data_IF_206561262130
#
_entry.id   IF_206561262130
#
_cell.length_a   1.000
_cell.length_b   1.000
_cell.length_c   1.000
_cell.angle_alpha   90.00
_cell.angle_beta   90.00
_cell.angle_gamma   90.00
#
_symmetry.space_group_name_H-M   'P 1'
#
loop_
_entity.id
_entity.type
_entity.pdbx_description
1 polymer ?
#
# COMPACT_ATOMS: atom_id res chain seq x y z
N UNK A 1 6.06 12.79 -7.78
CA UNK A 1 7.30 12.21 -7.52
C UNK A 1 7.56 10.60 -8.66
N UNK A 2 9.30 10.31 -7.84
CA UNK A 2 9.40 9.36 -8.91
C UNK A 2 9.82 8.01 -8.00
N UNK A 3 9.87 6.95 -8.56
CA UNK A 3 10.39 5.40 -7.52
C UNK A 3 11.44 4.79 -8.49
N UNK A 4 12.31 3.91 -7.94
CA UNK A 4 13.21 2.93 -8.68
C UNK A 4 13.58 2.18 -7.25
N UNK A 5 13.06 1.08 -7.80
CA UNK A 5 12.86 -0.62 -6.73
C UNK A 5 13.59 -1.49 -7.87
N UNK A 6 14.82 -2.16 -7.22
CA UNK A 6 15.31 -3.20 -7.63
C UNK A 6 15.77 -4.34 -6.35
N UNK A 7 14.99 -5.31 -6.91
CA UNK A 7 15.25 -6.63 -6.38
C UNK A 7 16.80 -7.32 -7.36
N UNK A 8 17.47 -7.39 -6.25
CA UNK A 8 19.24 -7.97 -6.58
C UNK A 8 19.14 -9.20 -6.08
N UNK A 9 18.95 -10.42 -6.77
CA UNK A 9 19.65 -11.94 -6.69
C UNK A 9 19.79 -12.55 -7.10
N UNK A 10 21.01 -13.82 -7.26
CA UNK A 10 21.22 -15.19 -7.79
C UNK A 10 20.67 -14.99 -8.78
N UNK A 11 21.52 -15.96 -10.36
CA UNK A 11 20.61 -16.07 -11.18
C UNK A 11 19.41 -17.25 -11.10
N UNK A 12 18.27 -16.72 -11.73
CA UNK A 12 16.91 -17.29 -11.76
C UNK A 12 16.84 -17.66 -13.48
N UNK A 13 16.11 -18.95 -13.37
CA UNK A 13 16.07 -19.44 -15.19
C UNK A 13 14.83 -18.22 -15.66
N UNK A 14 15.40 -18.09 -16.49
CA UNK A 14 14.63 -16.70 -17.63
C UNK A 14 13.40 -17.03 -18.44
N UNK A 15 12.55 -18.06 -18.09
CA UNK A 15 11.11 -18.46 -18.24
C UNK A 15 10.25 -17.75 -16.72
N UNK A 16 11.03 -17.64 -15.82
CA UNK A 16 10.41 -16.93 -14.65
C UNK A 16 10.44 -15.48 -14.40
N UNK A 17 11.52 -14.87 -15.24
CA UNK A 17 11.31 -13.16 -15.37
C UNK A 17 9.95 -12.99 -15.76
N UNK A 18 9.39 -13.07 -16.80
CA UNK A 18 8.46 -12.14 -17.17
C UNK A 18 6.63 -12.31 -16.19
N UNK A 19 6.94 -13.63 -15.62
CA UNK A 19 5.70 -13.42 -14.96
C UNK A 19 6.04 -12.88 -13.58
N UNK A 20 7.24 -12.78 -12.84
CA UNK A 20 7.76 -12.16 -11.99
C UNK A 20 7.29 -9.92 -12.55
N UNK A 21 7.97 -10.15 -13.59
CA UNK A 21 7.81 -8.78 -13.97
C UNK A 21 6.60 -8.07 -13.83
N UNK A 22 5.83 -9.07 -14.80
CA UNK A 22 3.90 -8.59 -14.82
C UNK A 22 3.23 -8.76 -12.76
N UNK A 23 3.98 -9.43 -12.06
CA UNK A 23 3.47 -9.79 -10.58
C UNK A 23 3.64 -8.69 -10.15
N UNK A 24 4.90 -7.80 -10.01
CA UNK A 24 5.62 -6.91 -9.18
C UNK A 24 4.79 -5.50 -9.67
N UNK A 25 4.75 -5.61 -10.74
CA UNK A 25 3.93 -4.72 -11.12
C UNK A 25 2.63 -4.38 -11.31
N UNK A 26 1.47 -5.52 -10.98
CA UNK A 26 0.25 -5.91 -10.80
C UNK A 26 0.02 -5.57 -9.15
N UNK A 27 1.08 -6.16 -8.48
CA UNK A 27 0.30 -6.06 -6.92
C UNK A 27 1.30 -4.44 -6.52
N UNK A 28 1.94 -3.57 -7.24
CA UNK A 28 2.43 -2.88 -7.21
C UNK A 28 1.58 -1.57 -7.39
N UNK A 29 0.84 -1.46 -8.72
CA UNK A 29 -0.71 -1.38 -9.32
C UNK A 29 -1.76 -1.42 -7.89
N UNK A 30 -1.75 -2.21 -7.86
CA UNK A 30 -2.76 -2.65 -6.13
C UNK A 30 -2.77 -2.09 -4.81
N UNK A 31 -1.50 -2.03 -4.63
CA UNK A 31 -0.56 -1.39 -3.32
C UNK A 31 -1.00 -0.31 -3.19
N UNK A 32 -0.86 0.58 -4.60
CA UNK A 32 -1.09 2.09 -4.81
C UNK A 32 -2.44 2.69 -4.21
N UNK A 33 -3.34 1.86 -5.20
CA UNK A 33 -4.75 1.69 -5.01
C UNK A 33 -5.08 1.89 -4.22
N UNK A 34 -4.82 0.59 -2.79
CA UNK A 34 -5.32 0.46 -2.14
C UNK A 34 -4.80 1.20 -1.05
N UNK A 35 -4.01 1.92 -0.77
CA UNK A 35 -3.45 2.88 -0.38
C UNK A 35 -3.56 4.79 -0.79
N UNK A 36 -4.36 4.84 -1.84
CA UNK A 36 -5.25 5.80 -2.44
C UNK A 36 -3.96 6.77 -2.78
N UNK A 37 -2.92 6.76 -2.91
CA UNK A 37 -1.78 7.15 -3.84
C UNK A 37 -2.06 6.94 -5.30
N UNK A 38 -1.90 8.19 -6.05
CA UNK A 38 -1.99 8.29 -7.02
C UNK A 38 -1.15 8.33 -7.69
N UNK A 39 -0.92 7.70 -9.71
CA UNK A 39 0.08 7.83 -9.80
C UNK A 39 -0.31 7.45 -11.28
N UNK A 40 0.95 7.63 -12.62
CA UNK A 40 0.88 8.01 -13.81
C UNK A 40 0.95 6.32 -14.47
N UNK A 41 2.22 5.78 -14.41
CA UNK A 41 3.25 4.99 -15.20
C UNK A 41 3.51 3.86 -13.96
N UNK A 42 3.75 2.84 -14.32
CA UNK A 42 4.54 1.68 -13.87
C UNK A 42 5.30 1.00 -14.87
N UNK A 43 6.47 0.66 -14.83
CA UNK A 43 7.36 0.08 -15.63
C UNK A 43 8.07 -0.92 -14.95
N UNK A 44 8.42 -1.97 -15.51
CA UNK A 44 9.53 -2.84 -14.91
C UNK A 44 10.21 -3.64 -16.13
N UNK A 45 11.60 -3.88 -15.57
CA UNK A 45 12.51 -4.55 -15.95
C UNK A 45 13.26 -5.28 -15.44
N UNK A 46 13.94 -6.26 -16.33
CA UNK A 46 15.00 -7.48 -15.58
C UNK A 46 15.97 -8.18 -15.96
N UNK A 47 16.83 -9.06 -15.45
CA UNK A 47 17.47 -9.99 -16.11
C UNK A 47 17.32 -10.73 -14.94
N UNK A 48 18.15 -12.37 -15.03
CA UNK A 48 17.99 -13.25 -13.97
C UNK A 48 18.57 -13.03 -13.28
N UNK A 49 19.64 -11.78 -13.15
CA UNK A 49 19.98 -11.75 -11.72
C UNK A 49 19.28 -10.28 -11.11
N UNK A 50 17.93 -10.05 -11.68
CA UNK A 50 17.38 -8.88 -10.83
C UNK A 50 16.00 -8.47 -11.50
N UNK A 51 15.34 -7.88 -10.83
CA UNK A 51 13.94 -7.52 -10.84
C UNK A 51 14.19 -5.97 -10.59
N UNK A 52 13.61 -4.98 -11.86
CA UNK A 52 13.34 -3.47 -11.54
C UNK A 52 11.95 -2.86 -11.41
N UNK A 53 11.52 -2.33 -11.02
CA UNK A 53 9.91 -1.57 -11.18
C UNK A 53 10.46 0.00 -10.93
N UNK A 54 10.14 0.60 -11.85
CA UNK A 54 9.72 1.93 -11.83
C UNK A 54 8.38 2.67 -11.47
N UNK A 55 8.11 3.68 -11.04
CA UNK A 55 6.96 4.29 -10.63
C UNK A 55 6.95 5.94 -11.43
N UNK A 56 6.52 6.29 -11.93
CA UNK A 56 6.22 7.82 -12.41
C UNK A 56 5.43 8.44 -12.03
N UNK A 57 5.36 10.32 -11.26
CA UNK A 57 4.53 10.95 -11.30
C UNK A 57 3.55 9.86 -10.00
N UNK A 58 3.69 10.01 -8.64
CA UNK A 58 2.80 9.24 -7.82
C UNK A 58 3.18 10.44 -6.70
N UNK A 59 1.89 10.53 -6.35
CA UNK A 59 1.53 11.89 -5.22
C UNK A 59 2.60 11.57 -4.27
N UNK A 60 2.73 12.97 -3.58
CA UNK A 60 3.67 12.98 -2.57
C UNK A 60 2.76 12.46 -1.51
N UNK A 61 1.41 12.58 -1.37
CA UNK A 61 0.36 12.04 -0.20
C UNK A 61 -0.30 11.67 -0.43
N UNK A 62 -1.05 10.33 0.08
CA UNK A 62 -2.53 9.66 -0.10
C UNK A 62 -3.57 10.84 -0.34
N UNK A 63 -4.50 10.48 -1.22
CA UNK A 63 -5.59 10.90 -1.47
C UNK A 63 -6.42 11.35 0.20
N UNK A 64 -7.17 12.39 0.43
CA UNK A 64 -7.79 12.83 1.27
C UNK A 64 -8.91 12.19 1.55
N UNK A 65 -9.57 11.35 2.44
CA UNK A 65 -10.55 10.81 2.64
C UNK A 65 -11.84 11.89 3.44
N UNK A 66 -12.86 12.06 2.89
CA UNK A 66 -13.79 12.34 3.50
C UNK A 66 -15.26 12.22 2.80
N UNK A 67 -15.22 11.10 3.71
CA UNK A 67 -16.53 10.27 3.46
C UNK A 67 -17.64 10.71 4.19
N UNK A 68 -18.78 10.52 4.13
CA UNK A 68 -19.97 10.16 4.87
C UNK A 68 -20.62 9.02 4.71
N UNK A 69 -20.80 8.32 5.79
CA UNK A 69 -21.52 7.00 5.85
C UNK A 69 -22.72 7.71 6.61
N UNK A 70 -23.83 7.57 5.63
CA UNK A 70 -25.82 7.72 6.08
C UNK A 70 -25.94 6.32 6.70
N UNK A 71 -25.96 6.48 8.10
CA UNK A 71 -26.78 5.31 8.65
C UNK A 71 -28.61 5.34 8.89
N UNK A 72 -28.93 4.58 9.89
CA UNK A 72 -30.56 4.50 9.67
C UNK A 72 -31.31 6.08 10.00
N UNK A 73 -32.52 6.35 9.71
CA UNK A 73 -33.27 7.04 9.99
C UNK A 73 -32.95 7.63 11.79
N UNK A 74 -33.15 9.21 11.82
CA UNK A 74 -32.52 9.57 13.39
C UNK A 74 -33.32 8.84 14.79
N UNK A 75 -34.90 8.75 14.12
CA UNK A 75 -35.84 7.98 15.07
C UNK A 75 -35.44 6.64 15.06
N UNK A 76 -34.71 6.32 14.05
CA UNK A 76 -34.72 4.48 14.13
C UNK A 76 -32.93 4.64 15.21
N UNK A 77 -32.24 4.93 15.06
CA UNK A 77 -31.06 5.43 15.64
C UNK A 77 -31.11 5.36 16.75
N UNK A 78 -31.88 6.11 17.43
CA UNK A 78 -32.74 7.20 18.99
C UNK A 78 -33.62 6.42 19.26
N UNK A 79 -33.88 5.90 20.22
CA UNK A 79 -35.29 5.79 20.79
C UNK A 79 -35.12 6.26 22.49
N UNK A 80 -36.10 6.65 22.85
CA UNK A 80 -36.15 7.21 24.36
C UNK A 80 -34.83 8.37 24.27
N UNK A 81 -34.07 8.56 23.60
CA UNK A 81 -33.04 9.62 23.44
C UNK A 81 -31.84 8.78 23.98
N UNK A 82 -32.03 7.92 23.67
CA UNK A 82 -30.42 6.74 23.99
C UNK A 82 -30.41 5.22 22.44
N UNK A 83 -29.13 5.83 22.31
CA UNK A 83 -29.11 4.76 21.20
C UNK A 83 -29.53 3.65 20.93
N UNK A 84 -30.71 2.98 19.69
CA UNK A 84 -31.08 2.06 19.83
C UNK A 84 -29.67 0.87 19.49
N UNK A 85 -30.03 -0.44 19.39
CA UNK A 85 -29.13 -1.23 18.75
C UNK A 85 -29.12 -0.94 17.02
N UNK A 86 -30.12 -0.62 16.58
CA UNK A 86 -29.43 -0.10 15.35
C UNK A 86 -28.65 1.31 15.12
N UNK A 87 -28.35 2.28 16.09
CA UNK A 87 -27.67 2.63 16.25
C UNK A 87 -26.43 2.35 16.42
N UNK A 88 -26.43 2.13 17.71
CA UNK A 88 -25.01 0.87 18.08
C UNK A 88 -24.48 0.26 17.34
N UNK A 89 -24.83 -0.72 16.27
CA UNK A 89 -24.79 -1.38 15.13
C UNK A 89 -24.01 -0.69 14.28
N UNK A 90 -24.48 0.30 13.68
CA UNK A 90 -24.28 1.05 12.47
C UNK A 90 -22.72 2.06 13.12
N UNK A 91 -22.58 2.61 14.73
CA UNK A 91 -21.43 3.40 14.71
C UNK A 91 -20.27 2.31 14.87
N UNK A 92 -20.37 1.22 15.75
CA UNK A 92 -19.29 0.16 15.84
C UNK A 92 -18.91 -0.21 14.31
N UNK A 93 -19.80 -1.14 13.45
CA UNK A 93 -19.45 -0.63 11.69
C UNK A 93 -18.35 0.32 11.08
N UNK A 94 -19.07 1.44 11.67
CA UNK A 94 -18.05 2.99 11.07
C UNK A 94 -16.66 3.14 12.23
N UNK A 95 -16.50 1.92 13.16
CA UNK A 95 -15.54 2.18 14.04
C UNK A 95 -15.47 3.60 15.01
N UNK A 96 -16.57 3.88 14.73
CA UNK A 96 -16.74 5.39 15.43
C UNK A 96 -17.13 5.50 17.11
N UNK A 97 -17.49 6.48 17.73
CA UNK A 97 -18.29 6.40 19.30
C UNK A 97 -19.53 7.54 18.60
N UNK A 98 -20.17 7.26 20.09
CA UNK A 98 -21.63 8.31 19.45
C UNK A 98 -21.67 9.78 19.65
N UNK A 99 -19.85 10.56 19.94
CA UNK A 99 -20.08 11.63 19.60
C UNK A 99 -19.28 12.03 18.32
N UNK A 100 -19.06 11.05 17.41
CA UNK A 100 -18.88 10.92 16.48
C UNK A 100 -20.04 11.72 15.38
N UNK A 101 -21.33 11.39 15.83
CA UNK A 101 -22.23 10.99 14.98
C UNK A 101 -22.78 12.31 14.36
N UNK A 102 -23.09 12.85 13.55
CA UNK A 102 -23.95 13.86 13.00
C UNK A 102 -25.29 13.43 12.33
N UNK A 103 -26.23 14.41 12.53
CA UNK A 103 -27.41 14.75 11.38
C UNK A 103 -27.35 15.08 10.51
N UNK A 104 -27.96 14.33 9.72
CA UNK A 104 -27.80 14.66 8.24
C UNK A 104 -29.10 15.21 7.88
N UNK A 105 -29.60 15.71 7.02
CA UNK A 105 -30.69 16.51 6.64
C UNK A 105 -30.95 16.30 5.45
N UNK A 106 -32.11 15.27 4.80
CA UNK A 106 -32.81 15.19 3.57
C UNK A 106 -34.29 15.75 2.92
N UNK A 107 -34.80 15.38 1.60
CA UNK A 107 -36.10 15.46 1.92
C UNK A 107 -37.02 13.92 2.47
N UNK A 108 -36.16 13.43 2.94
CA UNK A 108 -36.47 11.96 3.24
C UNK A 108 -36.41 12.20 5.00
N UNK A 109 -36.03 12.90 5.56
CA UNK A 109 -36.30 12.88 6.85
C UNK A 109 -34.75 13.50 6.92
N UNK A 110 -34.93 12.86 8.50
CA UNK A 110 -33.39 13.23 9.53
C UNK A 110 -32.92 11.60 9.55
N UNK A 111 -31.20 11.46 9.30
CA UNK A 111 -30.83 10.47 9.35
C UNK A 111 -29.24 10.52 10.33
N UNK A 112 -28.97 9.59 11.01
CA UNK A 112 -27.88 10.10 11.76
C UNK A 112 -26.09 9.08 10.75
N UNK A 113 -25.50 9.94 10.50
CA UNK A 113 -24.25 10.11 9.95
C UNK A 113 -22.94 9.81 11.02
N UNK A 114 -22.04 9.15 10.32
CA UNK A 114 -20.39 8.90 10.09
C UNK A 114 -19.89 9.94 9.35
N UNK A 115 -18.51 11.20 9.96
CA UNK A 115 -17.63 11.37 8.84
C UNK A 115 -16.55 10.99 9.31
N UNK A 116 -16.20 10.03 7.83
CA UNK A 116 -14.31 9.80 8.26
C UNK A 116 -13.45 10.44 7.30
N UNK A 117 -12.96 11.57 8.03
CA UNK A 117 -11.81 12.65 7.99
C UNK A 117 -10.39 11.93 8.12
N UNK A 118 -9.65 11.64 6.74
CA UNK A 118 -8.49 11.06 7.23
C UNK A 118 -7.69 12.29 6.00
N UNK A 119 -6.81 13.01 7.11
CA UNK A 119 -5.85 14.13 6.67
C UNK A 119 -5.09 13.39 5.00
N UNK A 120 -5.07 12.13 4.95
CA UNK A 120 -3.90 11.40 4.17
C UNK A 120 -2.02 11.57 4.78
N UNK A 121 -1.55 10.47 4.60
CA UNK A 121 -0.32 10.32 4.99
C UNK A 121 0.37 10.62 3.93
N UNK A 122 1.92 10.88 4.21
CA UNK A 122 3.02 11.13 3.22
C UNK A 122 3.10 9.84 2.57
N UNK A 123 3.64 10.03 0.97
CA UNK A 123 3.36 8.64 0.67
C UNK A 123 4.68 7.51 1.10
N UNK A 124 5.97 8.46 1.31
CA UNK A 124 7.08 8.19 1.75
C UNK A 124 7.48 7.18 2.99
N UNK A 125 6.44 8.00 3.79
CA UNK A 125 5.99 6.92 4.74
C UNK A 125 5.72 5.77 4.91
N UNK A 126 4.72 5.17 3.47
CA UNK A 126 4.04 3.81 3.35
C UNK A 126 5.50 3.38 2.66
N UNK A 127 6.23 3.41 1.67
CA UNK A 127 6.82 3.30 0.58
C UNK A 127 7.52 1.83 1.71
N UNK A 128 8.37 2.19 2.60
CA UNK A 128 9.26 0.99 3.00
C UNK A 128 8.08 -0.46 3.18
N UNK A 129 7.22 -0.42 4.00
CA UNK A 129 5.73 -1.38 4.08
C UNK A 129 5.74 -2.03 2.60
N UNK A 130 5.04 -0.62 1.66
CA UNK A 130 4.59 -1.93 0.57
C UNK A 130 6.23 -2.56 -0.79
N UNK A 131 7.39 -1.63 -0.05
CA UNK A 131 8.06 -2.54 -1.21
C UNK A 131 8.66 -3.78 -0.57
N UNK A 132 8.62 -4.01 1.26
CA UNK A 132 8.29 -5.32 1.62
C UNK A 132 7.89 -6.05 1.13
N UNK A 133 6.18 -5.78 1.16
CA UNK A 133 5.18 -6.46 1.08
C UNK A 133 5.34 -7.51 -0.34
N UNK A 134 5.66 -5.93 -1.57
CA UNK A 134 5.99 -6.47 -2.86
C UNK A 134 6.91 -7.63 -3.37
N UNK A 135 7.75 -7.39 -2.36
CA UNK A 135 9.24 -8.42 -2.19
C UNK A 135 8.71 -10.28 -1.96
N UNK A 136 7.70 -10.13 -0.75
CA UNK A 136 7.44 -11.00 0.08
C UNK A 136 6.02 -12.11 -0.80
N UNK A 137 5.37 -11.17 -1.54
CA UNK A 137 3.58 -11.31 -2.71
C UNK A 137 4.52 -12.03 -4.44
N UNK A 138 5.34 -12.05 -4.24
CA UNK A 138 6.31 -12.67 -5.39
C UNK A 138 6.55 -13.91 -5.37
N UNK A 139 5.18 -15.01 -6.05
CA UNK A 139 5.84 -16.05 -6.26
C UNK A 139 6.15 -16.67 -7.37
N UNK A 140 7.11 -18.00 -6.98
CA UNK A 140 7.86 -18.25 -8.37
C UNK A 140 7.02 -19.98 -8.28
N UNK A 141 6.85 -20.47 -9.33
CA UNK A 141 6.98 -22.10 -9.73
C UNK A 141 7.99 -22.99 -8.87
N UNK A 142 8.96 -22.68 -8.40
CA UNK A 142 10.01 -22.86 -7.44
C UNK A 142 10.63 -21.94 -6.52
N UNK A 143 10.26 -22.10 -5.48
CA UNK A 143 10.46 -20.94 -4.43
C UNK A 143 11.21 -22.01 -3.16
N UNK A 144 12.65 -21.48 -2.82
CA UNK A 144 13.12 -22.15 -1.48
C UNK A 144 13.38 -20.76 -0.47
N UNK A 145 13.38 -21.87 0.49
CA UNK A 145 13.85 -20.86 2.38
C UNK A 145 15.60 -21.25 1.71
N UNK A 146 16.15 -19.88 2.28
CA UNK A 146 17.57 -20.09 2.65
C UNK A 146 17.92 -20.23 3.89
N UNK A 147 18.66 -20.70 4.72
CA UNK A 147 19.53 -20.50 5.71
C UNK A 147 18.24 -21.16 6.51
N UNK A 148 18.44 -20.02 7.88
CA UNK A 148 17.65 -19.54 8.93
C UNK A 148 16.23 -19.11 8.50
N UNK A 149 16.20 -18.08 7.22
CA UNK A 149 15.16 -17.47 7.31
C UNK A 149 14.04 -17.56 6.38
N UNK A 150 12.90 -17.03 6.99
CA UNK A 150 11.45 -18.23 6.84
C UNK A 150 11.35 -17.80 5.43
N UNK A 151 11.81 -16.48 4.51
CA UNK A 151 11.43 -16.11 3.20
C UNK A 151 11.57 -17.09 2.16
N UNK A 152 10.36 -17.10 0.97
CA UNK A 152 10.84 -17.94 0.29
C UNK A 152 11.13 -17.19 -1.13
N UNK A 153 11.92 -17.25 -1.98
CA UNK A 153 12.34 -16.62 -2.96
C UNK A 153 12.90 -17.54 -3.99
N UNK A 154 12.65 -17.28 -5.53
CA UNK A 154 13.30 -18.17 -6.47
C UNK A 154 14.59 -18.48 -6.15
N UNK A 155 15.51 -17.32 -5.81
CA UNK A 155 16.87 -17.72 -5.11
C UNK A 155 17.34 -16.42 -4.23
N UNK A 156 18.24 -16.57 -3.60
CA UNK A 156 18.81 -15.78 -2.52
C UNK A 156 18.97 -14.52 -2.95
N UNK A 157 18.25 -13.37 -2.31
CA UNK A 157 18.76 -11.96 -2.61
C UNK A 157 20.00 -11.92 -2.42
N UNK A 158 20.72 -10.94 -2.93
CA UNK A 158 21.73 -10.44 -2.70
C UNK A 158 21.59 -8.63 -2.10
N UNK A 159 20.92 -7.98 -3.10
CA UNK A 159 20.33 -6.64 -2.26
C UNK A 159 19.44 -5.84 -2.81
N UNK A 160 18.65 -4.68 -1.93
CA UNK A 160 17.94 -4.23 -2.79
C UNK A 160 18.09 -2.70 -2.76
N UNK A 161 18.11 -2.20 -3.75
CA UNK A 161 18.45 -0.36 -4.04
C UNK A 161 16.76 -0.03 -4.15
N UNK A 162 16.64 1.07 -3.55
CA UNK A 162 15.39 1.61 -3.55
C UNK A 162 15.21 3.06 -2.66
N UNK A 163 15.36 4.36 -3.79
CA UNK A 163 15.34 5.34 -3.89
C UNK A 163 13.98 5.89 -4.52
N UNK A 164 13.52 7.34 -4.07
CA UNK A 164 13.02 8.16 -4.29
C UNK A 164 13.13 9.52 -4.94
N UNK A 165 12.97 10.03 -5.71
CA UNK A 165 12.93 11.60 -5.90
C UNK A 165 11.45 12.22 -6.02
N UNK A 166 11.69 13.62 -4.97
CA UNK A 166 10.07 14.02 -4.83
C UNK A 166 10.07 15.35 -5.79
N UNK A 167 8.94 15.85 -6.11
CA UNK A 167 8.55 17.02 -6.43
C UNK A 167 9.90 18.23 -6.75
N UNK A 168 10.70 18.34 -5.57
CA UNK A 168 11.90 19.73 -5.34
C UNK A 168 12.84 18.62 -5.74
N UNK A 169 13.26 17.61 -6.37
CA UNK A 169 13.89 16.92 -6.91
C UNK A 169 14.93 16.07 -5.99
N UNK A 170 14.50 16.14 -4.75
CA UNK A 170 15.22 15.88 -3.61
C UNK A 170 15.06 14.22 -3.50
N UNK A 171 16.85 13.94 -3.97
CA UNK A 171 16.81 12.24 -3.75
C UNK A 171 16.66 11.52 -2.69
N UNK A 172 16.20 10.73 -1.93
CA UNK A 172 16.31 9.99 -0.75
C UNK A 172 16.18 8.21 -0.80
N UNK A 173 16.72 7.70 0.24
CA UNK A 173 16.84 5.95 0.31
C UNK A 173 15.94 5.83 1.06
N UNK A 174 14.68 5.32 0.17
CA UNK A 174 14.05 4.52 1.85
C UNK A 174 14.38 3.37 2.16
N UNK A 175 14.43 3.23 3.21
CA UNK A 175 14.82 2.09 4.31
C UNK A 175 14.02 1.29 4.55
N UNK A 176 14.47 -0.13 4.34
CA UNK A 176 13.87 -0.88 4.76
C UNK A 176 15.03 -1.81 5.08
N UNK A 177 14.16 -3.26 5.46
CA UNK A 177 14.77 -4.10 6.09
C UNK A 177 13.84 -6.00 5.76
N UNK A 178 14.45 -6.63 5.38
CA UNK A 178 14.47 -8.27 4.84
C UNK A 178 14.93 -9.00 5.48
N UNK A 179 15.08 -9.59 6.45
CA UNK A 179 15.73 -10.78 6.85
C UNK A 179 17.13 -10.25 6.78
N UNK A 180 17.70 -8.95 7.39
CA UNK A 180 18.94 -8.86 7.63
C UNK A 180 19.34 -7.78 6.30
N UNK A 181 18.57 -8.51 5.15
CA UNK A 181 19.32 -7.48 3.90
C UNK A 181 18.31 -6.00 3.60
N UNK A 182 19.72 -4.84 4.05
CA UNK A 182 19.13 -3.43 3.96
C UNK A 182 18.60 -2.75 2.38
N UNK A 183 17.95 -2.06 2.49
CA UNK A 183 17.36 -1.30 1.11
C UNK A 183 18.76 -0.11 1.28
N UNK A 184 19.43 0.57 -0.06
CA UNK A 184 20.33 1.25 -0.28
C UNK A 184 20.28 1.84 -1.60
N UNK A 185 21.18 3.24 -2.11
CA UNK A 185 20.91 3.25 -3.14
C UNK A 185 22.25 2.91 -4.07
N UNK A 186 22.57 1.81 -3.63
CA UNK A 186 23.75 0.78 -4.41
C UNK A 186 23.10 -0.19 -5.34
N UNK A 187 23.10 -0.50 -6.72
CA UNK A 187 23.38 -2.03 -7.35
C UNK A 187 24.65 -2.66 -7.14
N UNK A 188 24.26 -3.71 -7.60
CA UNK A 188 26.03 -4.30 -8.49
C UNK A 188 25.78 -4.50 -9.63
N UNK A 189 26.63 -4.66 -9.98
CA UNK A 189 27.25 -5.10 -11.58
C UNK A 189 27.22 -6.88 -11.37
N UNK A 190 27.89 -7.21 -12.87
CA UNK A 190 27.77 -8.46 -12.92
C UNK A 190 28.86 -9.40 -12.62
#
# INVERSE_FOLDING_TARGET
>A
MRLLFEIGMEEIPARFLEQALADLKKNCEKKLKEKRVKFENIKTYGTPRRLILGVENFSEKQEELNELSVGPSKEIAYKDGVLSKAGQGFIKSQGAEEKDIEIVKSDKGEYIAIRKQSSGEKTEALLPEILKELTLELSFPKSMKWADKSLRFARPIEWFLAVTEDNNKEFKVINFDIEGIKSSNKSKGH
#
